data_IF_272612891379
#
_entry.id   IF_272612891379
#
_cell.length_a   1.000
_cell.length_b   1.000
_cell.length_c   1.000
_cell.angle_alpha   90.00
_cell.angle_beta   90.00
_cell.angle_gamma   90.00
#
_symmetry.space_group_name_H-M   'P 1'
#
loop_
_entity.id
_entity.type
_entity.pdbx_description
1 polymer ?
#
# COMPACT_ATOMS: atom_id res chain seq x y z
N UNK A 1 -1.72 2.25 24.81
CA UNK A 1 -1.55 3.75 24.21
C UNK A 1 -2.14 4.94 24.54
N UNK A 2 -1.77 5.68 25.23
CA UNK A 2 -2.42 7.02 26.19
C UNK A 2 -2.20 8.24 24.97
N UNK A 3 -3.05 7.87 24.21
CA UNK A 3 -2.47 9.66 22.86
C UNK A 3 -3.60 9.59 23.20
N UNK A 4 -4.09 11.33 23.40
CA UNK A 4 -5.34 12.50 22.90
C UNK A 4 -5.43 12.84 21.48
N UNK A 5 -5.48 12.22 20.59
CA UNK A 5 -5.07 12.71 18.81
C UNK A 5 -6.58 12.50 18.24
N UNK A 6 -7.22 13.31 17.35
CA UNK A 6 -8.10 13.16 16.36
C UNK A 6 -7.03 12.98 15.37
N UNK A 7 -8.22 12.05 14.30
CA UNK A 7 -7.85 12.48 12.88
C UNK A 7 -8.61 12.98 12.24
N UNK A 8 -7.97 13.38 11.28
CA UNK A 8 -8.74 14.25 10.28
C UNK A 8 -8.53 13.40 8.80
N UNK A 9 -9.68 12.80 7.64
CA UNK A 9 -9.88 12.24 6.66
C UNK A 9 -9.98 13.20 5.16
N UNK A 10 -10.22 12.66 4.58
CA UNK A 10 -10.74 13.27 3.09
C UNK A 10 -11.33 14.56 3.07
N UNK A 11 -10.15 15.34 3.15
CA UNK A 11 -9.90 16.57 3.65
C UNK A 11 -10.13 17.40 1.67
N UNK A 12 -11.55 17.96 1.68
CA UNK A 12 -11.48 18.71 0.66
C UNK A 12 -11.70 20.22 0.64
N UNK A 13 -11.10 21.13 -0.65
CA UNK A 13 -11.87 22.65 -0.56
C UNK A 13 -11.15 22.72 -2.00
N UNK A 14 -11.55 23.55 -2.42
CA UNK A 14 -11.43 24.96 -3.53
C UNK A 14 -9.99 25.29 -2.84
N UNK A 15 -9.52 26.23 -3.66
CA UNK A 15 -7.89 26.86 -3.65
C UNK A 15 -8.30 28.27 -2.94
N UNK A 16 -9.09 27.83 -1.54
CA UNK A 16 -9.18 29.38 -0.79
C UNK A 16 -8.72 29.08 0.78
N UNK A 17 -8.39 29.99 0.68
CA UNK A 17 -7.60 29.89 2.36
C UNK A 17 -8.46 30.12 3.50
N UNK A 18 -9.31 30.94 3.08
CA UNK A 18 -9.93 31.42 4.41
C UNK A 18 -10.79 30.27 4.55
N UNK A 19 -11.90 29.11 3.79
CA UNK A 19 -12.42 28.57 3.94
C UNK A 19 -11.88 27.10 4.24
N UNK A 20 -10.45 27.00 4.12
CA UNK A 20 -9.58 25.71 4.28
C UNK A 20 -9.82 26.23 6.13
N UNK A 21 -9.43 27.38 6.08
CA UNK A 21 -8.90 27.38 8.12
C UNK A 21 -10.17 27.37 8.66
N UNK A 22 -11.20 28.08 8.31
CA UNK A 22 -12.67 27.72 8.51
C UNK A 22 -13.04 26.28 9.12
N UNK A 23 -12.68 25.46 8.16
CA UNK A 23 -13.16 23.82 8.06
C UNK A 23 -12.18 23.35 8.93
N UNK A 24 -11.02 23.55 9.39
CA UNK A 24 -10.08 23.35 10.35
C UNK A 24 -10.13 23.92 11.68
N UNK A 25 -10.42 24.84 12.09
CA UNK A 25 -10.53 25.58 13.08
C UNK A 25 -12.22 24.92 13.67
N UNK A 26 -13.11 24.97 12.92
CA UNK A 26 -14.18 23.73 13.53
C UNK A 26 -13.89 22.15 13.55
N UNK A 27 -13.23 22.05 13.23
CA UNK A 27 -12.36 20.41 13.48
C UNK A 27 -11.72 20.69 14.61
N UNK A 28 -10.92 21.72 15.19
CA UNK A 28 -9.76 21.64 15.74
C UNK A 28 -10.99 22.13 17.23
N UNK A 29 -11.81 22.93 17.14
CA UNK A 29 -12.99 22.95 18.41
C UNK A 29 -13.46 21.96 18.37
N UNK A 30 -13.97 20.89 17.89
CA UNK A 30 -14.63 19.71 18.08
C UNK A 30 -13.86 18.87 18.84
N UNK A 31 -12.54 18.89 18.61
CA UNK A 31 -10.99 18.26 18.91
C UNK A 31 -11.27 18.58 20.59
N UNK A 32 -10.69 20.06 20.82
CA UNK A 32 -10.88 20.78 21.93
C UNK A 32 -11.78 19.98 22.98
N UNK A 33 -12.98 20.40 22.66
CA UNK A 33 -14.57 19.95 23.42
C UNK A 33 -14.43 18.76 23.88
N UNK A 34 -13.96 17.45 23.44
CA UNK A 34 -13.36 16.03 23.69
C UNK A 34 -12.45 16.26 24.67
N UNK A 35 -11.58 17.23 24.87
CA UNK A 35 -10.24 17.20 25.71
C UNK A 35 -9.38 16.48 24.34
N UNK A 36 -9.08 16.16 23.44
CA UNK A 36 -8.37 15.98 22.52
C UNK A 36 -7.05 17.25 22.22
N UNK A 37 -5.65 16.93 22.31
CA UNK A 37 -4.32 18.06 22.29
C UNK A 37 -3.57 18.12 20.96
N UNK A 38 -3.79 16.76 20.09
CA UNK A 38 -3.38 16.82 18.73
C UNK A 38 -4.09 16.24 17.55
N UNK A 39 -4.00 17.31 16.46
CA UNK A 39 -5.12 16.56 15.57
C UNK A 39 -3.68 15.82 14.40
N UNK A 40 -4.17 14.97 13.23
CA UNK A 40 -3.09 14.19 12.56
C UNK A 40 -3.57 13.65 11.30
N UNK A 41 -3.34 13.62 10.32
CA UNK A 41 -3.79 13.27 8.82
C UNK A 41 -3.05 13.75 7.37
N UNK A 42 -3.83 13.74 6.44
CA UNK A 42 -5.01 12.99 6.32
C UNK A 42 -4.70 11.34 6.31
N UNK A 43 -5.42 10.82 7.38
CA UNK A 43 -5.34 9.53 7.11
C UNK A 43 -6.29 8.64 6.19
N UNK A 44 -6.17 7.62 6.02
CA UNK A 44 -7.29 6.90 5.40
C UNK A 44 -7.86 6.00 6.49
N UNK A 45 -9.68 6.02 5.66
CA UNK A 45 -10.67 5.62 6.25
C UNK A 45 -10.35 4.44 7.00
N UNK A 46 -10.02 3.06 6.05
CA UNK A 46 -9.42 1.92 6.35
C UNK A 46 -8.06 1.89 6.11
N UNK A 47 -7.61 0.71 6.79
CA UNK A 47 -6.39 0.10 6.83
C UNK A 47 -5.59 0.08 5.49
N UNK A 48 -6.22 -0.03 4.47
CA UNK A 48 -5.88 -0.16 2.90
C UNK A 48 -5.96 1.15 2.27
N UNK A 49 -6.73 2.25 2.62
CA UNK A 49 -6.56 3.71 2.12
C UNK A 49 -5.24 3.85 2.18
N UNK A 50 -4.63 4.47 1.43
CA UNK A 50 -3.26 5.30 1.08
C UNK A 50 -3.68 6.23 2.02
N UNK A 51 -2.25 6.72 2.89
CA UNK A 51 -2.07 7.68 3.85
C UNK A 51 -1.62 8.89 3.45
N UNK A 52 -1.91 10.03 3.78
CA UNK A 52 -0.98 11.34 3.52
C UNK A 52 -2.04 11.66 2.38
N UNK A 53 -1.15 13.32 1.73
CA UNK A 53 -1.62 14.06 0.89
C UNK A 53 -0.30 14.00 0.10
N UNK A 54 -0.66 13.88 -1.65
CA UNK A 54 0.22 14.03 -2.60
C UNK A 54 1.03 15.25 -2.26
N UNK A 55 2.51 15.30 -2.42
CA UNK A 55 3.20 15.89 -2.40
C UNK A 55 4.32 15.86 -3.78
N UNK A 56 4.75 15.31 -4.44
CA UNK A 56 5.30 14.63 -5.46
C UNK A 56 4.63 13.58 -6.56
N UNK A 57 5.04 14.06 -7.75
CA UNK A 57 4.49 13.19 -8.58
C UNK A 57 2.99 12.84 -9.21
N UNK A 58 2.76 14.45 -9.32
CA UNK A 58 1.17 14.94 -9.69
C UNK A 58 1.07 14.68 -11.35
N UNK A 59 1.99 14.10 -11.97
CA UNK A 59 1.97 14.25 -13.59
C UNK A 59 1.21 12.78 -13.28
N UNK A 60 1.81 11.62 -12.39
CA UNK A 60 1.38 10.57 -12.57
C UNK A 60 -0.16 9.91 -12.29
N UNK A 61 -0.78 8.92 -13.02
CA UNK A 61 -2.25 8.63 -12.21
C UNK A 61 -1.60 8.15 -10.88
N UNK A 62 -2.95 8.16 -10.01
CA UNK A 62 -2.42 7.30 -8.31
C UNK A 62 -2.80 5.85 -8.89
N UNK A 63 -1.97 5.03 -8.13
CA UNK A 63 -2.63 3.39 -7.94
C UNK A 63 -3.73 3.21 -7.26
N UNK A 64 -4.59 2.84 -7.51
CA UNK A 64 -5.81 2.23 -7.12
C UNK A 64 -5.89 2.05 -5.09
N UNK A 65 -6.25 3.07 -4.79
CA UNK A 65 -6.80 3.43 -3.41
C UNK A 65 -5.78 4.17 -2.54
N UNK A 66 -4.60 4.59 -3.59
CA UNK A 66 -3.68 5.80 -2.98
C UNK A 66 -4.34 7.09 -3.58
N UNK A 67 -4.49 8.11 -2.19
CA UNK A 67 -4.84 9.47 -2.48
C UNK A 67 -4.40 10.41 -3.30
N UNK A 68 -4.74 11.08 -4.21
CA UNK A 68 -4.70 12.17 -4.88
C UNK A 68 -5.31 13.11 -5.05
N UNK A 69 -4.95 14.66 -4.08
CA UNK A 69 -5.12 15.77 -4.31
C UNK A 69 -4.41 17.06 -5.28
N UNK A 70 -5.24 17.83 -5.50
CA UNK A 70 -4.17 18.97 -6.40
C UNK A 70 -3.31 19.55 -6.05
N UNK A 71 -2.44 20.31 -6.58
CA UNK A 71 -0.93 20.51 -6.15
C UNK A 71 -1.22 21.69 -4.61
N UNK A 72 -2.43 22.77 -4.49
CA UNK A 72 -2.41 23.76 -3.92
C UNK A 72 -2.83 23.11 -2.19
N UNK A 73 -3.22 21.67 -2.37
CA UNK A 73 -3.86 21.26 -0.70
C UNK A 73 -2.88 21.03 0.18
N UNK A 74 -1.74 20.81 -0.04
CA UNK A 74 -0.45 20.51 1.11
C UNK A 74 -0.70 22.36 1.50
N UNK A 75 -0.21 23.31 0.65
CA UNK A 75 -0.16 24.72 1.18
C UNK A 75 -1.52 24.59 2.21
N UNK A 76 -2.70 25.08 1.58
CA UNK A 76 -3.79 24.68 2.37
C UNK A 76 -3.92 24.37 3.92
N UNK A 77 -3.34 23.01 4.26
CA UNK A 77 -2.73 22.41 5.36
C UNK A 77 -1.88 23.25 6.50
N UNK A 78 -0.79 23.46 5.63
CA UNK A 78 0.38 23.89 6.46
C UNK A 78 -0.37 25.25 6.39
N UNK A 79 -0.50 26.28 6.06
CA UNK A 79 -1.48 27.52 6.11
C UNK A 79 -2.29 27.28 7.54
N UNK A 80 -3.23 26.38 7.70
CA UNK A 80 -3.83 25.95 8.92
C UNK A 80 -3.08 25.99 10.29
N UNK A 81 -1.44 25.92 9.87
CA UNK A 81 -0.98 25.52 11.45
C UNK A 81 0.60 24.14 11.56
N UNK A 82 -0.42 23.07 10.55
CA UNK A 82 0.32 22.05 10.80
C UNK A 82 1.50 21.94 10.16
N UNK A 83 2.28 20.84 10.59
CA UNK A 83 3.78 20.50 10.01
C UNK A 83 3.93 19.13 10.02
N UNK A 84 4.60 18.75 8.42
CA UNK A 84 4.88 17.35 8.51
C UNK A 84 5.14 16.55 9.54
N UNK A 85 4.61 15.58 9.87
CA UNK A 85 4.49 14.56 10.99
C UNK A 85 4.95 12.94 10.11
N UNK A 86 5.02 12.96 8.48
CA UNK A 86 6.10 11.93 8.09
C UNK A 86 5.60 12.13 6.63
N UNK A 87 6.67 10.90 6.02
CA UNK A 87 6.50 10.71 4.69
C UNK A 87 6.47 9.77 4.42
N UNK A 88 5.76 8.85 3.23
CA UNK A 88 5.82 7.95 2.63
C UNK A 88 5.60 7.78 0.88
N UNK A 89 7.01 7.51 0.53
CA UNK A 89 7.05 6.97 -1.06
C UNK A 89 6.00 5.68 -1.78
N UNK A 90 6.24 5.97 -2.95
CA UNK A 90 5.31 5.18 -3.61
C UNK A 90 7.09 4.90 -5.11
N UNK A 91 6.69 3.85 -5.61
CA UNK A 91 7.99 3.76 -6.69
C UNK A 91 7.55 2.62 -7.54
N UNK A 92 7.73 3.09 -8.70
CA UNK A 92 7.67 2.87 -10.09
C UNK A 92 8.72 1.21 -10.49
N UNK A 93 8.08 0.48 -10.99
CA UNK A 93 8.99 -0.72 -11.82
C UNK A 93 8.30 -1.00 -13.55
N UNK A 94 8.94 -0.72 -13.95
CA UNK A 94 8.93 -0.87 -15.54
C UNK A 94 8.60 -2.89 -15.61
N UNK A 95 7.53 -3.17 -16.67
CA UNK A 95 7.14 -4.70 -16.44
C UNK A 95 8.47 -5.37 -17.85
N UNK A 96 9.69 -4.38 -18.31
CA UNK A 96 10.41 -4.78 -19.30
C UNK A 96 11.29 -4.82 -18.68
N UNK A 97 11.86 -4.48 -17.05
CA UNK A 97 12.85 -4.22 -15.95
C UNK A 97 12.88 -5.82 -15.61
N UNK A 98 14.13 -6.12 -15.87
CA UNK A 98 14.78 -7.46 -15.77
C UNK A 98 15.58 -7.18 -13.95
N UNK A 99 14.95 -8.28 -13.64
CA UNK A 99 15.74 -8.13 -12.26
C UNK A 99 17.40 -8.24 -12.27
N UNK A 100 18.43 -7.70 -11.72
CA UNK A 100 19.78 -8.04 -11.58
C UNK A 100 19.67 -9.72 -11.24
N UNK A 101 20.86 -10.29 -12.25
CA UNK A 101 20.88 -11.95 -12.00
C UNK A 101 21.31 -11.96 -10.54
N UNK A 102 22.12 -11.58 -9.69
CA UNK A 102 22.50 -11.32 -8.31
C UNK A 102 20.98 -11.94 -7.31
N UNK A 103 19.75 -11.19 -7.80
CA UNK A 103 18.69 -11.23 -7.13
C UNK A 103 18.16 -13.00 -7.42
N UNK A 104 18.15 -13.45 -8.72
CA UNK A 104 17.97 -14.37 -9.00
C UNK A 104 18.64 -15.96 -8.64
N UNK A 105 20.25 -15.36 -8.06
CA UNK A 105 21.22 -16.26 -7.43
C UNK A 105 21.04 -16.15 -6.26
N UNK A 106 20.26 -14.86 -5.24
CA UNK A 106 20.17 -15.41 -3.68
C UNK A 106 18.82 -16.24 -3.83
N UNK A 107 18.14 -15.96 -4.58
CA UNK A 107 16.56 -16.28 -4.83
C UNK A 107 17.21 -17.75 -4.51
N UNK A 108 18.03 -18.51 -5.73
CA UNK A 108 18.11 -19.80 -5.92
C UNK A 108 18.70 -20.45 -4.40
N UNK A 109 19.48 -19.85 -3.72
CA UNK A 109 20.39 -19.79 -2.79
C UNK A 109 19.95 -20.16 -1.43
N UNK A 110 18.32 -18.78 -0.81
CA UNK A 110 17.66 -19.07 -0.50
C UNK A 110 16.52 -20.45 -0.37
N UNK A 111 16.57 -20.83 -1.60
CA UNK A 111 15.74 -22.07 -1.59
C UNK A 111 16.60 -23.24 -1.42
N UNK A 112 17.43 -23.14 -1.51
CA UNK A 112 18.25 -24.58 -1.35
C UNK A 112 18.46 -24.41 -0.09
N UNK A 113 19.79 -23.85 0.24
CA UNK A 113 20.48 -23.59 1.76
C UNK A 113 19.14 -23.45 2.67
N UNK A 114 18.37 -22.89 2.59
CA UNK A 114 17.56 -22.57 4.01
C UNK A 114 16.23 -23.28 3.51
N UNK A 115 16.06 -24.02 2.94
CA UNK A 115 14.03 -24.27 2.34
C UNK A 115 13.37 -23.96 2.57
N UNK A 116 13.35 -22.53 2.01
CA UNK A 116 12.14 -21.44 1.72
C UNK A 116 11.91 -21.87 0.34
N UNK A 117 10.58 -21.68 0.40
CA UNK A 117 9.58 -22.09 -1.04
C UNK A 117 8.47 -21.25 -0.80
N UNK A 118 8.56 -20.60 -2.31
CA UNK A 118 7.15 -19.85 -2.78
C UNK A 118 6.16 -21.03 -2.76
N UNK A 119 4.92 -20.69 -2.69
CA UNK A 119 3.84 -21.53 -2.79
C UNK A 119 2.92 -20.54 -3.97
N UNK A 120 2.71 -21.05 -5.14
CA UNK A 120 1.82 -20.62 -6.34
C UNK A 120 0.63 -21.23 -5.99
N UNK A 121 -0.42 -20.43 -5.85
CA UNK A 121 -1.89 -20.64 -5.92
C UNK A 121 -2.62 -20.65 -7.15
N UNK A 122 -3.65 -21.47 -7.27
CA UNK A 122 -4.02 -21.44 -8.79
C UNK A 122 -5.97 -20.82 -8.51
N UNK A 123 -6.09 -20.57 -7.45
CA UNK A 123 -7.65 -20.28 -7.57
C UNK A 123 -7.91 -19.64 -6.63
N UNK A 124 -9.09 -18.72 -6.32
CA UNK A 124 -9.30 -17.62 -5.38
C UNK A 124 -9.78 -18.34 -3.58
N UNK A 125 -10.19 -19.82 -4.53
CA UNK A 125 -10.65 -20.36 -2.90
C UNK A 125 -9.59 -20.82 -2.58
N UNK A 126 -8.28 -21.27 -3.20
CA UNK A 126 -7.23 -21.51 -2.57
C UNK A 126 -6.55 -20.36 -1.24
N UNK A 127 -6.92 -19.12 -2.42
CA UNK A 127 -6.33 -17.94 -1.32
C UNK A 127 -7.12 -17.88 0.05
N UNK A 128 -8.35 -18.28 -0.10
CA UNK A 128 -9.36 -17.90 0.77
C UNK A 128 -9.40 -18.63 1.91
N UNK A 129 -8.81 -20.37 2.03
CA UNK A 129 -8.34 -20.62 2.78
C UNK A 129 -7.36 -20.57 3.31
N UNK A 130 -6.28 -19.79 3.29
CA UNK A 130 -5.51 -18.99 3.61
C UNK A 130 -5.44 -17.84 5.03
N UNK A 131 -6.47 -17.18 4.29
CA UNK A 131 -7.20 -15.79 5.27
C UNK A 131 -6.81 -16.13 6.43
N UNK A 132 -6.61 -17.18 7.14
CA UNK A 132 -6.84 -16.98 8.52
C UNK A 132 -5.15 -17.27 8.90
N UNK A 133 -4.34 -17.88 8.04
CA UNK A 133 -2.66 -18.16 8.25
C UNK A 133 -1.93 -16.42 7.69
N UNK A 134 -2.46 -15.71 7.27
CA UNK A 134 -2.08 -14.35 6.36
C UNK A 134 -2.39 -13.46 7.61
N UNK A 135 -3.46 -13.75 8.22
CA UNK A 135 -3.94 -12.22 9.41
C UNK A 135 -2.94 -12.84 10.37
N UNK A 136 -2.49 -14.02 10.73
CA UNK A 136 -1.28 -14.12 11.70
C UNK A 136 -0.21 -13.10 11.17
N UNK A 137 0.58 -14.10 10.02
CA UNK A 137 1.32 -13.52 9.02
C UNK A 137 1.71 -11.73 9.05
N UNK A 138 0.80 -11.68 8.95
CA UNK A 138 0.71 -10.02 8.53
C UNK A 138 0.59 -9.26 10.27
N UNK A 139 -0.17 -9.81 11.06
CA UNK A 139 0.28 -9.27 11.94
C UNK A 139 1.62 -9.77 12.74
N UNK A 140 2.50 -10.75 12.87
CA UNK A 140 3.67 -10.85 13.21
C UNK A 140 4.77 -10.30 12.21
N UNK A 141 4.36 -9.96 11.13
CA UNK A 141 5.42 -9.02 10.17
C UNK A 141 5.58 -7.40 10.39
N UNK A 142 4.06 -7.12 10.92
CA UNK A 142 3.87 -5.61 10.43
C UNK A 142 3.29 -4.62 11.95
N UNK A 143 3.09 -5.97 12.75
CA UNK A 143 2.49 -5.06 14.55
C UNK A 143 3.64 -4.45 15.12
N UNK A 144 4.85 -4.52 14.65
CA UNK A 144 6.36 -3.60 14.87
C UNK A 144 5.91 -2.78 14.13
N UNK A 145 5.70 -1.94 13.35
CA UNK A 145 5.61 -0.59 12.34
C UNK A 145 5.15 0.19 12.92
N UNK A 146 5.51 0.94 13.00
CA UNK A 146 4.81 2.91 13.90
C UNK A 146 3.85 3.15 13.08
N UNK A 147 1.98 3.17 13.60
CA UNK A 147 1.18 3.05 13.02
C UNK A 147 0.03 2.07 12.86
N UNK A 148 1.07 1.13 12.61
CA UNK A 148 0.26 -0.36 12.55
C UNK A 148 -0.76 -0.86 13.68
N UNK A 149 -2.05 -0.57 13.46
CA UNK A 149 -2.93 -0.85 14.31
C UNK A 149 -2.92 -2.59 14.06
N UNK A 150 -3.09 -3.19 15.13
CA UNK A 150 -3.38 -4.88 15.06
C UNK A 150 -4.74 -4.91 14.13
N UNK A 151 -4.65 -5.64 13.12
CA UNK A 151 -6.09 -5.61 12.71
C UNK A 151 -6.90 -6.99 13.70
N UNK A 152 -8.27 -7.13 14.16
CA UNK A 152 -9.06 -7.60 14.60
C UNK A 152 -9.45 -8.50 13.72
N UNK A 153 -9.92 -9.76 13.90
CA UNK A 153 -10.72 -10.98 12.46
C UNK A 153 -11.51 -11.26 11.94
N UNK A 154 -12.28 -9.94 12.90
CA UNK A 154 -13.17 -9.54 11.81
C UNK A 154 -13.05 -8.31 10.66
N UNK A 155 -12.32 -7.21 11.01
CA UNK A 155 -11.06 -6.22 10.21
C UNK A 155 -10.57 -7.19 9.48
N UNK A 156 -9.62 -8.08 9.22
CA UNK A 156 -8.93 -8.85 8.49
C UNK A 156 -10.35 -10.04 7.72
N UNK A 157 -11.28 -10.33 8.01
CA UNK A 157 -12.17 -10.66 7.32
C UNK A 157 -12.89 -10.32 6.36
N UNK A 158 -13.47 -9.01 6.76
CA UNK A 158 -14.10 -8.39 5.59
C UNK A 158 -13.20 -7.82 4.61
N UNK A 159 -11.78 -7.09 5.12
CA UNK A 159 -10.82 -6.81 4.51
C UNK A 159 -10.35 -8.01 2.99
N UNK A 160 -10.09 -9.38 3.54
CA UNK A 160 -9.57 -10.47 2.81
C UNK A 160 -11.20 -10.98 1.73
N UNK A 161 -12.35 -10.55 2.41
CA UNK A 161 -13.51 -10.82 1.07
C UNK A 161 -13.17 -10.03 -0.27
N UNK A 162 -12.91 -8.52 0.58
CA UNK A 162 -12.63 -7.49 -0.30
C UNK A 162 -11.53 -7.34 -1.16
N UNK A 163 -10.62 -7.88 -0.63
CA UNK A 163 -9.08 -8.27 -1.93
C UNK A 163 -9.89 -9.63 -3.09
N UNK A 164 -10.18 -10.38 -1.93
CA UNK A 164 -10.13 -11.57 -3.09
C UNK A 164 -11.16 -11.48 -4.57
N UNK A 165 -12.25 -10.71 -4.34
CA UNK A 165 -13.01 -10.15 -5.02
C UNK A 165 -12.57 -10.03 -6.54
N UNK A 166 -11.19 -8.89 -6.59
CA UNK A 166 -9.94 -9.01 -7.55
C UNK A 166 -9.07 -9.59 -7.40
N UNK A 167 -8.23 -10.42 -6.27
CA UNK A 167 -7.25 -10.78 -5.93
C UNK A 167 -6.83 -11.84 -7.75
N UNK A 168 -6.19 -11.70 -7.95
CA UNK A 168 -4.91 -12.23 -9.07
C UNK A 168 -4.21 -13.35 -8.55
N UNK A 169 -4.66 -14.94 -8.34
CA UNK A 169 -3.35 -15.82 -7.35
C UNK A 169 -2.79 -15.64 -7.70
N UNK A 170 -2.24 -15.35 -9.39
CA UNK A 170 -0.47 -15.08 -10.00
C UNK A 170 0.20 -14.08 -8.67
N UNK A 171 -0.26 -12.87 -8.51
CA UNK A 171 0.14 -11.79 -7.83
C UNK A 171 0.45 -11.82 -6.65
N UNK A 172 -0.14 -13.13 -5.93
CA UNK A 172 0.15 -13.19 -4.63
C UNK A 172 1.14 -14.45 -4.57
N UNK A 173 2.07 -14.15 -3.75
CA UNK A 173 3.20 -14.50 -3.02
C UNK A 173 3.58 -15.17 -1.41
N UNK A 174 3.33 -16.40 -0.89
CA UNK A 174 3.64 -16.80 0.33
C UNK A 174 5.03 -17.58 0.06
N UNK A 175 6.04 -17.11 1.21
CA UNK A 175 6.67 -17.81 1.36
C UNK A 175 6.78 -18.63 2.36
N UNK A 176 7.05 -20.02 2.40
CA UNK A 176 7.10 -21.09 3.35
C UNK A 176 8.65 -21.82 3.89
N UNK A 177 8.42 -21.65 5.20
CA UNK A 177 9.22 -22.48 6.13
C UNK A 177 9.12 -24.26 6.19
N UNK A 178 9.08 -24.89 5.45
CA UNK A 178 8.35 -26.23 5.53
C UNK A 178 7.10 -25.89 5.48
N UNK A 179 6.21 -26.72 6.21
CA UNK A 179 4.40 -26.35 7.21
C UNK A 179 4.24 -24.54 7.58
N UNK A 180 5.33 -23.85 7.37
CA UNK A 180 4.71 -22.54 8.17
C UNK A 180 4.95 -21.52 7.36
N UNK A 181 3.88 -20.56 7.31
CA UNK A 181 3.77 -19.15 6.24
C UNK A 181 5.03 -18.31 7.06
N UNK A 182 5.99 -17.93 6.41
CA UNK A 182 7.16 -16.80 7.01
C UNK A 182 7.68 -15.27 6.08
N UNK A 183 6.48 -15.63 4.85
CA UNK A 183 6.41 -14.21 4.29
C UNK A 183 5.28 -14.16 3.21
N UNK A 184 4.87 -13.09 2.68
CA UNK A 184 3.93 -12.85 1.83
C UNK A 184 4.62 -11.41 0.91
N UNK A 185 4.02 -11.52 -0.32
CA UNK A 185 3.71 -10.48 -1.33
C UNK A 185 2.63 -10.08 -1.35
N UNK A 186 2.14 -9.17 -2.32
CA UNK A 186 0.48 -8.50 -2.17
C UNK A 186 0.76 -7.95 -3.37
N UNK A 187 0.20 -8.50 -4.60
CA UNK A 187 -0.27 -7.36 -5.78
C UNK A 187 -1.18 -7.55 -6.14
N UNK A 188 -1.99 -6.66 -7.20
CA UNK A 188 -3.19 -6.66 -7.49
C UNK A 188 -3.22 -6.14 -8.76
N UNK A 189 -3.97 -6.31 -9.72
CA UNK A 189 -4.44 -5.58 -11.11
C UNK A 189 -4.37 -4.36 -10.97
N UNK A 190 -4.39 -3.33 -11.58
CA UNK A 190 -4.76 -1.67 -11.10
C UNK A 190 -5.77 -1.64 -12.03
N UNK A 191 -6.86 -1.11 -11.13
CA UNK A 191 -7.93 -0.28 -12.12
C UNK A 191 -8.94 0.90 -12.15
N UNK A 192 -7.35 1.85 -11.58
CA UNK A 192 -7.51 3.29 -11.40
C UNK A 192 -7.46 3.95 -12.89
N UNK A 193 -7.33 3.43 -14.10
CA UNK A 193 -7.75 3.41 -15.47
C UNK A 193 -8.91 3.97 -15.17
N UNK A 194 -10.16 2.68 -15.32
CA UNK A 194 -11.32 2.43 -15.02
C UNK A 194 -12.16 3.57 -14.01
N UNK A 195 -11.38 3.79 -12.88
CA UNK A 195 -12.54 4.50 -11.86
C UNK A 195 -12.19 5.82 -12.41
N UNK A 196 -10.96 6.04 -13.58
CA UNK A 196 -11.06 7.89 -13.82
C UNK A 196 -11.89 7.77 -15.01
N UNK A 197 -11.80 6.87 -16.15
CA UNK A 197 -13.08 6.73 -17.28
C UNK A 197 -14.29 6.87 -16.43
N UNK A 198 -14.96 6.11 -15.47
CA UNK A 198 -15.97 6.07 -14.90
C UNK A 198 -16.12 7.11 -13.83
N UNK A 199 -15.08 7.94 -13.36
CA UNK A 199 -15.33 9.08 -12.51
C UNK A 199 -15.89 8.62 -10.91
N UNK A 200 -15.36 7.76 -10.87
CA UNK A 200 -16.22 6.66 -9.57
C UNK A 200 -17.46 6.02 -9.55
N UNK A 201 -18.61 6.32 -11.10
CA UNK A 201 -19.51 6.28 -11.32
C UNK A 201 -19.56 4.56 -11.60
N UNK A 202 -20.73 3.67 -10.66
CA UNK A 202 -20.60 2.43 -11.18
C UNK A 202 -22.17 1.79 -11.70
N UNK A 203 -22.86 3.04 -11.78
CA UNK A 203 -24.28 2.68 -12.47
C UNK A 203 -24.11 3.39 -13.86
N UNK A 204 -24.90 3.47 -15.07
CA UNK A 204 -25.56 2.14 -15.07
C UNK A 204 -24.02 1.17 -15.77
N UNK A 205 -23.24 1.56 -15.90
CA UNK A 205 -22.22 0.37 -16.91
C UNK A 205 -21.16 0.41 -16.53
N UNK A 206 -20.51 1.44 -14.98
CA UNK A 206 -19.35 1.40 -14.57
C UNK A 206 -18.64 0.24 -14.15
N UNK A 207 -19.35 -0.75 -13.74
CA UNK A 207 -18.94 -1.82 -12.61
C UNK A 207 -18.69 -2.92 -14.07
N UNK A 208 -19.29 -2.46 -15.47
CA UNK A 208 -18.48 -3.26 -16.48
C UNK A 208 -17.28 -3.32 -17.25
N UNK A 209 -16.85 -1.38 -16.65
CA UNK A 209 -15.37 -1.05 -17.30
C UNK A 209 -14.90 -1.30 -16.37
N UNK A 210 -15.07 -1.69 -15.24
CA UNK A 210 -14.05 -2.27 -14.09
C UNK A 210 -13.66 -3.51 -14.27
N UNK A 211 -14.53 -4.70 -14.49
CA UNK A 211 -14.35 -5.76 -14.92
C UNK A 211 -13.59 -6.30 -15.94
N UNK A 212 -13.75 -5.35 -17.03
CA UNK A 212 -12.75 -5.54 -18.61
C UNK A 212 -11.44 -5.18 -18.35
N UNK A 213 -11.36 -3.86 -17.28
CA UNK A 213 -10.28 -3.20 -16.91
C UNK A 213 -9.46 -4.45 -16.01
N UNK A 214 -9.88 -5.18 -15.31
CA UNK A 214 -9.34 -6.08 -14.09
C UNK A 214 -8.85 -7.17 -15.31
N UNK A 215 -9.23 -7.83 -16.10
CA UNK A 215 -8.61 -8.71 -17.16
C UNK A 215 -7.38 -7.79 -18.13
N UNK A 216 -7.72 -6.44 -18.38
CA UNK A 216 -7.27 -5.99 -19.67
C UNK A 216 -5.81 -5.37 -19.13
N UNK A 217 -5.79 -4.73 -18.44
CA UNK A 217 -4.91 -4.20 -17.37
C UNK A 217 -3.57 -4.52 -17.22
N UNK A 218 -2.36 -3.30 -17.83
CA UNK A 218 -0.96 -3.61 -17.72
C UNK A 218 -0.07 -3.39 -16.44
N UNK A 219 -1.17 -2.75 -15.86
CA UNK A 219 -1.10 -2.09 -14.22
C UNK A 219 -0.90 -2.88 -13.11
N UNK A 220 0.16 -3.51 -12.11
CA UNK A 220 0.17 -3.98 -10.76
C UNK A 220 0.04 -2.77 -9.96
N UNK A 221 -0.39 -3.30 -8.70
CA UNK A 221 0.09 -2.16 -7.91
C UNK A 221 0.63 -3.22 -6.59
N UNK A 222 1.79 -3.05 -5.89
CA UNK A 222 1.94 -4.24 -5.08
C UNK A 222 2.13 -3.11 -3.69
N UNK A 223 1.25 -3.53 -2.59
CA UNK A 223 0.77 -2.91 -1.81
C UNK A 223 1.29 -3.34 -0.54
N UNK A 224 2.62 -4.13 -0.62
CA UNK A 224 3.56 -4.63 0.43
C UNK A 224 3.94 -5.87 0.72
N UNK A 225 5.27 -6.44 1.09
CA UNK A 225 5.93 -7.60 1.16
C UNK A 225 6.67 -7.25 2.47
N UNK A 226 6.39 -8.82 2.78
CA UNK A 226 6.42 -8.72 4.85
C UNK A 226 6.99 -9.82 4.71
N UNK A 227 8.38 -10.06 5.67
CA UNK A 227 8.42 -11.41 6.00
C UNK A 227 8.94 -11.40 7.72
N UNK A 228 8.50 -12.13 8.71
CA UNK A 228 8.43 -12.53 9.74
C UNK A 228 9.76 -12.08 10.16
N UNK A 229 9.89 -11.50 11.45
CA UNK A 229 11.39 -11.00 12.00
C UNK A 229 12.63 -11.81 11.99
N UNK A 230 12.70 -12.95 12.34
CA UNK A 230 13.23 -14.30 12.42
C UNK A 230 13.95 -14.46 11.04
N UNK A 231 13.21 -14.90 9.97
CA UNK A 231 13.36 -14.87 8.65
C UNK A 231 14.00 -13.72 8.26
N UNK A 232 14.07 -12.18 8.55
CA UNK A 232 14.75 -10.90 7.73
C UNK A 232 15.78 -11.04 7.44
N UNK A 233 16.51 -10.66 6.51
CA UNK A 233 17.65 -10.35 5.90
C UNK A 233 18.22 -12.03 5.50
N UNK A 234 17.76 -13.00 5.65
CA UNK A 234 17.57 -13.73 5.15
C UNK A 234 17.70 -14.07 3.68
N UNK A 235 17.12 -12.58 2.84
CA UNK A 235 17.11 -12.91 1.27
C UNK A 235 15.41 -13.38 0.81
N UNK A 236 14.93 -13.61 1.38
CA UNK A 236 13.34 -13.43 1.37
C UNK A 236 12.46 -12.49 0.51
N UNK A 237 13.40 -11.79 0.50
CA UNK A 237 12.94 -10.30 0.02
C UNK A 237 12.89 -10.64 -1.85
N UNK A 238 13.75 -10.91 -2.27
CA UNK A 238 15.17 -11.20 -3.25
C UNK A 238 13.87 -12.31 -3.78
N UNK A 239 13.48 -13.67 -2.99
CA UNK A 239 12.92 -14.65 -3.74
C UNK A 239 11.68 -14.06 -3.65
N UNK A 240 10.56 -13.44 -3.01
CA UNK A 240 9.60 -12.87 -3.53
C UNK A 240 9.70 -11.70 -4.33
N UNK A 241 10.20 -11.03 -4.74
CA UNK A 241 10.41 -10.69 -6.34
C UNK A 241 11.13 -11.24 -7.41
N UNK A 242 12.03 -11.98 -7.50
CA UNK A 242 12.13 -13.26 -8.20
C UNK A 242 11.12 -13.68 -8.77
N UNK A 243 10.01 -14.46 -7.80
CA UNK A 243 8.42 -15.12 -8.09
C UNK A 243 7.77 -13.94 -8.62
N UNK A 244 7.49 -12.96 -8.26
CA UNK A 244 6.68 -11.61 -9.10
C UNK A 244 7.28 -11.55 -10.09
N UNK A 245 8.56 -11.27 -10.61
CA UNK A 245 8.87 -10.90 -12.06
C UNK A 245 8.53 -12.11 -13.14
N UNK A 246 8.66 -13.51 -12.72
CA UNK A 246 7.81 -14.60 -13.20
C UNK A 246 6.38 -14.42 -13.94
N UNK A 247 5.58 -14.14 -12.59
CA UNK A 247 3.95 -13.69 -12.59
C UNK A 247 3.73 -12.50 -13.60
N UNK A 248 4.63 -11.34 -13.74
CA UNK A 248 4.20 -9.84 -14.07
C UNK A 248 4.49 -10.47 -15.13
N UNK A 249 5.43 -11.15 -16.39
CA UNK A 249 5.53 -11.74 -17.38
C UNK A 249 4.39 -12.88 -18.15
N UNK A 250 3.98 -13.79 -17.35
CA UNK A 250 3.35 -14.56 -16.98
C UNK A 250 1.73 -14.14 -17.71
N UNK A 251 1.63 -12.72 -16.90
CA UNK A 251 0.34 -12.09 -16.84
C UNK A 251 0.49 -10.93 -18.20
N UNK A 252 1.51 -10.97 -18.76
CA UNK A 252 1.88 -9.81 -19.95
C UNK A 252 1.61 -8.21 -19.07
N UNK A 253 1.81 -7.99 -17.76
CA UNK A 253 2.16 -6.53 -17.21
C UNK A 253 3.38 -6.11 -17.56
N UNK A 254 2.56 -4.87 -17.79
CA UNK A 254 3.80 -4.06 -18.16
C UNK A 254 4.16 -2.51 -17.59
N UNK A 255 3.60 -2.67 -15.80
CA UNK A 255 3.77 -1.43 -15.06
C UNK A 255 3.85 -2.04 -13.75
N UNK A 256 4.14 -1.57 -13.24
CA UNK A 256 4.09 -1.99 -11.30
C UNK A 256 4.47 -0.31 -10.50
N UNK A 257 3.48 -0.55 -9.58
CA UNK A 257 3.44 0.79 -8.72
C UNK A 257 3.28 -0.24 -7.50
N UNK A 258 5.03 -0.22 -7.08
CA UNK A 258 5.13 -0.44 -5.29
C UNK A 258 4.51 0.99 -4.65
N UNK A 259 3.59 0.51 -3.84
CA UNK A 259 2.87 1.84 -2.90
C UNK A 259 3.45 1.96 -1.64
N UNK A 260 3.52 3.01 -1.15
CA UNK A 260 3.52 3.24 -0.06
C UNK A 260 4.58 2.88 1.15
N UNK A 261 5.71 3.04 0.77
CA UNK A 261 6.85 2.55 1.58
C UNK A 261 7.40 4.33 2.88
N UNK A 262 7.37 3.77 4.37
CA UNK A 262 7.62 4.82 4.89
C UNK A 262 9.37 5.18 4.35
N UNK A 263 9.72 6.50 4.54
CA UNK A 263 10.51 6.66 4.21
C UNK A 263 11.96 6.66 5.32
N UNK A 264 10.94 6.29 7.01
CA UNK A 264 11.92 6.24 7.78
C UNK A 264 13.04 4.54 7.83
N UNK A 265 12.64 3.69 6.57
CA UNK A 265 12.65 2.79 6.46
C UNK A 265 13.84 2.47 5.35
N UNK A 266 15.12 3.30 5.96
CA UNK A 266 16.66 3.47 4.94
C UNK A 266 16.82 1.69 4.66
N UNK A 267 16.65 1.05 5.39
CA UNK A 267 17.50 -0.43 4.44
C UNK A 267 16.61 -0.73 3.37
N UNK A 268 15.23 -0.65 4.09
CA UNK A 268 14.13 -1.38 2.74
C UNK A 268 14.45 -0.25 1.42
N UNK A 269 13.98 1.08 1.70
CA UNK A 269 14.54 2.02 0.04
C UNK A 269 15.23 1.60 -0.40
N UNK A 270 16.58 1.16 0.37
CA UNK A 270 17.96 1.17 -0.38
C UNK A 270 17.71 -0.78 -1.12
N UNK A 271 17.17 -1.46 -0.16
CA UNK A 271 17.25 -2.61 -1.22
C UNK A 271 16.04 -2.71 -2.34
N UNK A 272 14.59 -2.17 -1.94
CA UNK A 272 13.95 -1.38 -3.20
C UNK A 272 14.38 -0.86 -4.43
N UNK A 273 15.38 -0.16 -3.99
CA UNK A 273 16.14 0.64 -5.40
C UNK A 273 16.90 -0.28 -5.80
N UNK A 274 17.88 -1.35 -5.36
CA UNK A 274 18.37 -2.36 -5.45
C UNK A 274 17.92 -3.26 -6.59
N UNK A 275 16.48 -3.35 -6.24
CA UNK A 275 15.70 -3.78 -7.33
C UNK A 275 15.00 -2.81 -8.63
N UNK A 276 15.77 -2.30 -8.82
CA UNK A 276 15.55 -1.25 -10.02
C UNK A 276 13.97 -0.53 -9.71
N UNK A 277 13.36 -0.11 -8.50
CA UNK A 277 12.34 0.37 -8.15
C UNK A 277 13.03 2.25 -8.47
N UNK A 278 11.71 3.21 -9.18
CA UNK A 278 12.38 4.17 -9.06
C UNK A 278 11.40 5.06 -8.42
N UNK A 279 11.26 5.51 -6.92
CA UNK A 279 10.36 6.13 -6.03
C UNK A 279 9.97 7.80 -6.50
N UNK A 280 9.23 7.96 -7.23
CA UNK A 280 8.59 8.85 -7.70
C UNK A 280 7.53 9.64 -7.64
N UNK A 281 6.93 9.03 -6.43
CA UNK A 281 5.09 9.53 -5.69
C UNK A 281 5.90 10.00 -4.14
N UNK A 282 5.13 11.30 -3.32
CA UNK A 282 5.76 10.97 -2.28
C UNK A 282 3.92 11.82 -1.71
N UNK A 283 4.01 10.92 -0.74
CA UNK A 283 3.12 11.56 0.20
C UNK A 283 3.04 12.23 1.86
N UNK A 284 2.47 13.01 2.23
CA UNK A 284 3.03 13.72 2.93
C UNK A 284 1.77 13.58 4.09
N UNK A 285 2.19 13.14 5.87
CA UNK A 285 1.35 13.03 6.37
C UNK A 285 1.75 14.58 7.43
N UNK A 286 0.26 14.84 7.99
CA UNK A 286 0.56 16.47 8.88
C UNK A 286 -0.12 16.12 9.94
N UNK A 287 0.89 16.52 11.19
CA UNK A 287 0.16 17.13 12.75
C UNK A 287 -0.08 18.62 13.18
N UNK A 288 -0.89 18.78 14.16
CA UNK A 288 -0.73 19.61 14.88
C UNK A 288 -1.52 19.57 15.89
N UNK A 289 -0.48 20.28 16.91
CA UNK A 289 -1.27 20.38 18.84
C UNK A 289 -2.64 21.53 18.78
N UNK A 290 -3.10 21.48 19.31
CA UNK A 290 -4.48 21.90 19.69
C UNK A 290 -4.50 23.06 20.60
#
# INVERSE_FOLDING_TARGET
>A
NKARTAFFFLFECEDNREAAQALFEAGFAWARRRGLNKMLGPKGMTPFDGLGMLVRGFEHRPAFGIPYNLRYYPALVEAAGFHTSGEIVSGYLGGSYRLPERVHQVARAVQQRRGLRVVRYRSRRDLRSLVPQLQQLYNDALGGTPGGVPLNDEEVAALAEQLLWFADPRLIKIVMKDAQPVGFLFAYPDVSAAVQRTRGRLWPLGWLDLLIELRRTKWININGAGIIEKYRGLGGTALLFSELEKSVHEGGFAHADLVQVGVENDKMQRELAELGIDFYKMHRSYEREL
#
